data_IF_341794214910
#
_entry.id   IF_341794214910
#
_cell.length_a   1.000
_cell.length_b   1.000
_cell.length_c   1.000
_cell.angle_alpha   90.00
_cell.angle_beta   90.00
_cell.angle_gamma   90.00
#
_symmetry.space_group_name_H-M   'P 1'
#
loop_
_entity.id
_entity.type
_entity.pdbx_description
1 polymer ?
#
# COMPACT_ATOMS: atom_id res chain seq x y z
N UNK A 1 15.57 -49.83 -6.17
CA UNK A 1 15.83 -49.40 -4.74
C UNK A 1 16.30 -47.77 -4.64
N UNK A 2 17.74 -48.30 -5.63
CA UNK A 2 18.76 -47.28 -5.03
C UNK A 2 17.82 -45.64 -5.49
N UNK A 3 17.09 -45.89 -6.44
CA UNK A 3 16.60 -44.86 -7.67
C UNK A 3 15.46 -44.38 -6.88
N UNK A 4 14.63 -45.36 -6.11
CA UNK A 4 13.84 -44.73 -5.06
C UNK A 4 14.33 -43.73 -4.20
N UNK A 5 15.30 -44.25 -3.76
CA UNK A 5 15.81 -43.96 -2.57
C UNK A 5 16.26 -41.84 -3.16
N UNK A 6 17.28 -41.98 -3.96
CA UNK A 6 18.19 -40.82 -4.38
C UNK A 6 16.59 -40.18 -4.97
N UNK A 7 14.94 -40.65 -5.29
CA UNK A 7 14.08 -39.40 -5.90
C UNK A 7 13.43 -38.89 -5.00
N UNK A 8 13.25 -39.60 -3.60
CA UNK A 8 13.06 -39.09 -2.43
C UNK A 8 13.78 -38.19 -1.73
N UNK A 9 14.95 -38.14 -2.01
CA UNK A 9 16.04 -37.35 -1.53
C UNK A 9 16.18 -36.02 -1.84
N UNK A 10 16.07 -36.02 -3.65
CA UNK A 10 16.00 -34.75 -4.61
C UNK A 10 14.51 -34.51 -4.11
N UNK A 11 13.38 -34.54 -3.95
CA UNK A 11 12.17 -33.92 -3.53
C UNK A 11 12.07 -33.85 -2.51
N UNK A 12 13.12 -34.22 -1.06
CA UNK A 12 13.07 -33.65 0.00
C UNK A 12 14.03 -32.67 -0.29
N UNK A 13 14.73 -32.37 -1.13
CA UNK A 13 16.03 -31.17 -0.95
C UNK A 13 15.19 -30.28 -1.63
N UNK A 14 14.49 -30.42 -2.51
CA UNK A 14 12.98 -29.51 -3.80
C UNK A 14 12.07 -28.66 -2.53
N UNK A 15 11.55 -29.71 -2.11
CA UNK A 15 11.28 -29.29 -1.15
C UNK A 15 11.54 -28.35 0.00
N UNK A 16 12.14 -28.51 1.00
CA UNK A 16 13.26 -28.03 2.10
C UNK A 16 13.61 -26.11 1.15
N UNK A 17 14.08 -26.41 -0.25
CA UNK A 17 14.68 -25.36 -0.98
C UNK A 17 13.82 -24.17 -1.17
N UNK A 18 12.41 -24.88 -1.28
CA UNK A 18 10.86 -23.95 -1.55
C UNK A 18 10.78 -23.33 -0.33
N UNK A 19 10.25 -23.88 0.82
CA UNK A 19 10.53 -23.60 2.22
C UNK A 19 11.08 -22.38 2.92
N UNK A 20 12.72 -22.68 2.57
CA UNK A 20 13.45 -21.49 2.96
C UNK A 20 13.07 -20.46 1.78
N UNK A 21 12.81 -20.73 0.38
CA UNK A 21 12.66 -19.44 -0.56
C UNK A 21 11.60 -18.99 -0.18
N UNK A 22 10.21 -19.57 0.82
CA UNK A 22 8.93 -18.37 0.71
C UNK A 22 9.59 -18.26 2.01
N UNK A 23 10.57 -18.13 3.53
CA UNK A 23 10.51 -17.80 4.40
C UNK A 23 11.33 -16.52 4.49
N UNK A 24 12.40 -16.86 2.97
CA UNK A 24 13.43 -15.43 3.00
C UNK A 24 12.53 -14.27 2.66
N UNK A 25 11.48 -15.61 1.27
CA UNK A 25 10.64 -13.95 0.81
C UNK A 25 9.04 -12.99 2.22
N UNK A 26 8.80 -13.96 2.88
CA UNK A 26 7.96 -13.56 3.82
C UNK A 26 8.65 -12.77 4.80
N UNK A 27 10.17 -13.00 4.96
CA UNK A 27 10.64 -11.86 6.07
C UNK A 27 11.43 -10.68 4.99
N UNK A 28 11.67 -10.88 4.33
CA UNK A 28 12.13 -9.63 3.32
C UNK A 28 10.87 -8.77 3.10
N UNK A 29 9.51 -9.03 2.46
CA UNK A 29 8.40 -8.48 2.61
C UNK A 29 7.82 -7.58 4.17
N UNK A 30 8.15 -8.40 5.18
CA UNK A 30 7.99 -7.64 5.95
C UNK A 30 9.13 -6.66 6.75
N UNK A 31 10.63 -7.22 6.55
CA UNK A 31 11.22 -6.10 6.89
C UNK A 31 10.71 -4.60 5.80
N UNK A 32 10.35 -4.93 4.25
CA UNK A 32 10.04 -3.74 3.60
C UNK A 32 8.59 -2.87 4.10
N UNK A 33 7.82 -3.61 4.55
CA UNK A 33 6.78 -2.94 5.64
C UNK A 33 7.03 -1.66 6.40
N UNK A 34 7.88 -2.77 7.73
CA UNK A 34 8.61 -2.05 8.50
C UNK A 34 8.91 -0.36 8.16
N UNK A 35 10.09 -0.82 7.19
CA UNK A 35 11.08 0.24 6.41
C UNK A 35 9.98 1.40 5.87
N UNK A 36 9.07 0.98 5.23
CA UNK A 36 7.88 1.92 4.61
C UNK A 36 7.53 2.73 5.42
N UNK A 37 6.85 1.94 6.87
CA UNK A 37 6.02 2.51 8.10
C UNK A 37 7.09 3.90 8.84
N UNK A 38 8.21 2.73 8.97
CA UNK A 38 9.15 3.60 9.39
C UNK A 38 9.74 5.58 8.97
N UNK A 39 9.26 4.64 7.64
CA UNK A 39 10.03 6.18 6.53
C UNK A 39 8.82 7.03 6.46
N UNK A 40 7.63 7.02 6.43
CA UNK A 40 6.27 7.96 6.79
C UNK A 40 6.54 8.37 7.95
N UNK A 41 6.67 7.62 9.25
CA UNK A 41 6.87 8.49 10.34
C UNK A 41 7.82 9.44 10.77
N UNK A 42 9.41 8.84 10.25
CA UNK A 42 10.46 10.19 10.12
C UNK A 42 10.03 11.25 9.13
N UNK A 43 9.58 10.59 7.85
CA UNK A 43 9.70 11.87 7.16
C UNK A 43 7.86 11.72 6.64
N UNK A 44 6.71 12.42 7.12
CA UNK A 44 5.34 12.06 6.96
C UNK A 44 5.41 13.05 5.09
N UNK A 45 6.14 13.73 4.53
CA UNK A 45 5.95 14.35 3.60
C UNK A 45 5.58 13.69 2.52
N UNK A 46 6.21 12.52 2.73
CA UNK A 46 6.35 11.01 1.79
C UNK A 46 5.09 11.04 0.87
N UNK A 47 3.79 11.44 1.94
CA UNK A 47 2.69 10.91 2.01
C UNK A 47 2.00 12.08 0.64
N UNK A 48 2.43 13.46 -0.13
CA UNK A 48 2.44 14.07 -0.52
C UNK A 48 2.28 13.85 -1.96
N UNK A 49 3.03 13.29 -2.96
CA UNK A 49 3.65 12.72 -3.96
C UNK A 49 2.42 11.76 -4.26
N UNK A 50 2.18 10.88 -3.42
CA UNK A 50 0.70 9.58 -3.36
C UNK A 50 -0.58 10.65 -3.57
N UNK A 51 -1.01 11.44 -2.74
CA UNK A 51 -1.64 12.67 -2.67
C UNK A 51 -2.02 12.94 -4.11
N UNK A 52 -0.98 13.51 -4.36
CA UNK A 52 -0.92 14.49 -6.39
C UNK A 52 -1.17 13.18 -6.84
N UNK A 53 -0.66 12.44 -7.02
CA UNK A 53 -0.86 11.29 -8.26
C UNK A 53 -2.45 11.08 -8.10
N UNK A 54 -3.05 10.63 -6.83
CA UNK A 54 -4.41 10.33 -6.57
C UNK A 54 -5.64 11.29 -7.27
N UNK A 55 -5.27 12.78 -6.95
CA UNK A 55 -5.82 13.28 -7.34
C UNK A 55 -5.63 13.70 -8.69
N UNK A 56 -4.13 13.51 -9.78
CA UNK A 56 -4.57 13.42 -10.81
C UNK A 56 -5.06 12.23 -11.72
N UNK A 57 -4.91 11.08 -11.14
CA UNK A 57 -5.48 9.67 -11.69
C UNK A 57 -7.23 10.50 -11.58
N UNK A 58 -7.69 11.22 -10.78
CA UNK A 58 -9.19 11.19 -10.76
C UNK A 58 -9.76 12.23 -12.05
N UNK A 59 -9.96 11.57 -12.67
CA UNK A 59 -10.14 12.95 -13.86
C UNK A 59 -11.30 13.90 -13.46
N UNK A 60 -11.69 14.60 -13.14
CA UNK A 60 -12.81 15.80 -12.91
C UNK A 60 -12.91 15.93 -14.24
N UNK A 61 -14.84 16.21 -14.51
CA UNK A 61 -15.18 16.78 -15.24
C UNK A 61 -16.51 17.90 -14.67
N UNK A 62 -16.96 16.92 -13.90
CA UNK A 62 -17.88 17.60 -13.44
C UNK A 62 -18.12 17.34 -11.49
N UNK A 63 -18.62 18.48 -10.68
CA UNK A 63 -18.74 17.60 -9.28
C UNK A 63 -17.67 18.39 -8.47
N UNK A 64 -18.32 18.08 -7.58
CA UNK A 64 -17.13 18.66 -5.72
C UNK A 64 -16.27 17.16 -5.39
N UNK A 65 -15.14 16.93 -5.76
CA UNK A 65 -14.08 16.33 -5.64
C UNK A 65 -13.97 15.80 -3.71
N UNK A 66 -13.82 14.82 -3.21
CA UNK A 66 -13.36 14.45 -2.03
C UNK A 66 -12.38 14.06 -1.71
N UNK A 67 -11.32 14.50 -0.84
CA UNK A 67 -10.05 13.90 -0.23
C UNK A 67 -10.65 13.25 1.02
N UNK A 68 -10.19 12.33 1.31
CA UNK A 68 -9.88 11.43 3.10
C UNK A 68 -9.20 11.14 3.10
N UNK A 69 -8.34 12.06 4.34
CA UNK A 69 -7.41 11.38 4.90
C UNK A 69 -7.39 10.89 6.23
N UNK A 70 -6.56 10.76 6.69
CA UNK A 70 -5.98 10.56 8.33
C UNK A 70 -5.96 12.02 8.79
N UNK A 71 -6.54 12.55 10.18
CA UNK A 71 -6.63 13.60 10.70
C UNK A 71 -5.08 14.13 10.64
N UNK A 72 -4.08 13.55 10.73
CA UNK A 72 -2.90 13.58 10.83
C UNK A 72 -2.42 14.16 9.98
N UNK A 73 -2.74 13.77 9.02
CA UNK A 73 -2.51 13.35 7.40
C UNK A 73 -3.20 14.75 6.62
N UNK A 74 -4.56 15.03 7.21
CA UNK A 74 -5.11 16.23 6.42
C UNK A 74 -4.54 17.39 7.11
N UNK A 75 -3.70 17.58 8.04
CA UNK A 75 -3.19 18.54 8.31
C UNK A 75 -2.16 19.11 7.35
N UNK A 76 -1.68 18.13 7.22
CA UNK A 76 -0.27 18.07 6.10
C UNK A 76 -0.25 18.34 5.04
N UNK A 77 -1.51 17.80 4.13
CA UNK A 77 -1.97 18.12 3.09
C UNK A 77 -2.70 19.37 2.83
N UNK A 78 -3.27 20.31 4.07
CA UNK A 78 -3.68 21.65 3.59
C UNK A 78 -2.76 22.38 3.85
N UNK A 79 -1.39 22.16 4.85
CA UNK A 79 -0.02 22.69 4.74
C UNK A 79 0.72 22.87 2.90
N UNK A 80 0.72 21.54 2.36
CA UNK A 80 1.19 21.11 1.14
C UNK A 80 0.81 21.85 -0.18
N UNK A 81 -0.99 21.44 -0.02
CA UNK A 81 -1.68 21.39 -1.36
C UNK A 81 -3.08 21.93 -1.07
N UNK A 82 -3.31 22.72 0.20
CA UNK A 82 -4.77 23.60 0.77
C UNK A 82 -5.07 24.65 -0.69
N UNK A 83 -3.96 25.24 -0.69
CA UNK A 83 -4.42 26.41 -1.96
C UNK A 83 -4.88 25.83 -3.87
N UNK A 84 -3.96 24.83 -3.88
CA UNK A 84 -4.78 23.77 -5.20
C UNK A 84 -5.62 23.17 -4.87
N UNK A 85 -5.69 22.51 -3.56
CA UNK A 85 -7.24 21.80 -3.56
C UNK A 85 -8.33 22.90 -3.71
N UNK A 86 -8.05 23.88 -2.87
CA UNK A 86 -9.55 25.16 -2.89
C UNK A 86 -9.60 25.67 -3.76
N UNK A 87 -8.56 25.98 -4.75
CA UNK A 87 -8.79 26.37 -5.98
C UNK A 87 -10.03 25.56 -7.08
N UNK A 88 -9.72 24.26 -7.62
CA UNK A 88 -9.98 23.10 -7.91
C UNK A 88 -11.00 22.61 -6.97
N UNK A 89 -11.88 23.41 -6.40
CA UNK A 89 -13.07 22.81 -5.12
C UNK A 89 -12.89 21.41 -4.99
N UNK A 90 -11.84 20.76 -4.10
CA UNK A 90 -11.69 19.81 -3.48
C UNK A 90 -11.90 20.35 -1.82
N UNK A 91 -12.92 18.91 -1.38
CA UNK A 91 -13.14 18.85 0.14
C UNK A 91 -12.22 17.75 0.55
N UNK A 92 -11.36 18.77 1.90
CA UNK A 92 -10.62 17.58 2.86
C UNK A 92 -11.82 16.64 3.63
N UNK A 93 -11.85 15.60 3.81
CA UNK A 93 -12.81 15.47 4.81
C UNK A 93 -11.18 14.32 5.67
N UNK A 94 -11.73 14.70 6.88
CA UNK A 94 -10.66 13.79 7.77
C UNK A 94 -11.74 12.46 8.71
N UNK A 95 -10.80 11.24 8.14
CA UNK A 95 -10.89 10.01 8.73
C UNK A 95 -10.17 9.11 9.36
N UNK A 96 -10.65 8.92 11.03
CA UNK A 96 -9.91 8.18 11.90
C UNK A 96 -10.15 6.90 11.21
N UNK A 97 -10.89 6.41 10.55
CA UNK A 97 -10.52 4.69 10.23
C UNK A 97 -9.55 4.66 9.15
N UNK A 98 -9.06 5.94 8.40
CA UNK A 98 -7.50 5.59 7.94
C UNK A 98 -6.62 5.34 8.31
N UNK A 99 -5.96 4.35 7.58
CA UNK A 99 -4.25 4.59 8.30
C UNK A 99 -3.98 5.53 7.96
N UNK A 100 -2.86 6.09 8.63
CA UNK A 100 -1.44 7.39 8.06
C UNK A 100 -0.86 6.84 6.71
N UNK A 101 -0.13 7.82 5.81
CA UNK A 101 0.37 7.47 4.98
C UNK A 101 -0.32 7.10 3.42
N UNK A 102 -1.59 7.48 3.24
CA UNK A 102 -2.69 7.29 2.12
C UNK A 102 -4.03 8.21 2.36
N UNK A 103 -4.55 8.00 1.14
CA UNK A 103 -5.82 9.13 1.13
C UNK A 103 -6.55 8.15 0.31
N UNK A 104 -7.59 8.39 0.11
CA UNK A 104 -8.85 8.04 -0.74
C UNK A 104 -9.42 9.08 -1.39
N UNK A 105 -9.74 9.04 -2.65
CA UNK A 105 -9.80 10.45 -3.35
C UNK A 105 -11.73 9.88 -4.17
N UNK A 106 -12.89 10.62 -3.75
CA UNK A 106 -13.93 10.08 -4.54
C UNK A 106 -14.62 11.18 -5.54
N UNK A 107 -15.25 11.10 -6.28
CA UNK A 107 -16.18 12.05 -7.09
C UNK A 107 -17.54 11.13 -8.02
N UNK A 108 -18.20 11.38 -7.28
CA UNK A 108 -19.40 10.81 -7.09
C UNK A 108 -19.39 9.10 -7.35
N UNK A 109 -19.75 8.46 -8.21
CA UNK A 109 -19.14 6.99 -8.13
C UNK A 109 -18.29 6.46 -8.46
N UNK A 110 -17.07 7.65 -8.93
CA UNK A 110 -15.71 7.06 -9.05
C UNK A 110 -14.81 6.92 -7.92
N UNK A 111 -13.73 6.22 -7.48
CA UNK A 111 -12.87 6.46 -6.45
C UNK A 111 -11.69 5.97 -6.98
N UNK A 112 -10.57 6.66 -6.13
CA UNK A 112 -8.92 5.94 -6.28
C UNK A 112 -8.96 5.80 -4.64
N UNK A 113 -8.13 4.43 -4.76
CA UNK A 113 -8.13 3.92 -3.50
C UNK A 113 -6.48 4.09 -3.12
N UNK A 114 -6.35 5.45 -2.42
CA UNK A 114 -4.43 5.52 -2.66
C UNK A 114 -4.43 5.49 -0.77
N UNK A 115 -4.75 4.74 -0.34
CA UNK A 115 -4.34 3.96 0.75
C UNK A 115 -3.09 3.10 1.10
N UNK A 116 -2.75 3.14 2.27
CA UNK A 116 -1.55 2.35 2.09
C UNK A 116 -1.28 0.85 2.31
N UNK A 117 -2.48 0.27 2.70
CA UNK A 117 -2.91 -1.06 2.70
C UNK A 117 -3.23 -1.34 1.13
N UNK A 118 -3.69 -0.28 0.33
CA UNK A 118 -4.09 -1.04 -1.07
C UNK A 118 -3.06 -0.74 -2.30
N UNK A 119 -1.86 0.31 -1.30
CA UNK A 119 -0.89 0.43 -2.01
C UNK A 119 0.47 -0.47 -2.00
N UNK A 120 0.19 -0.84 -0.87
CA UNK A 120 1.01 -2.08 -0.57
C UNK A 120 0.85 -3.57 -1.16
N UNK A 121 -0.43 -3.96 -1.26
CA UNK A 121 -1.36 -4.93 -2.12
C UNK A 121 -0.95 -5.07 -3.38
N UNK A 122 -0.70 -3.82 -3.94
CA UNK A 122 -0.53 -3.83 -5.00
C UNK A 122 0.60 -4.24 -5.51
N UNK A 123 1.76 -4.05 -4.49
CA UNK A 123 3.56 -4.31 -4.91
C UNK A 123 3.67 -5.29 -4.64
N UNK A 124 2.77 -5.88 -3.46
CA UNK A 124 3.47 -7.36 -3.12
C UNK A 124 2.50 -8.59 -4.70
N UNK A 125 1.37 -7.82 -5.36
CA UNK A 125 0.72 -8.68 -6.10
C UNK A 125 1.82 -8.50 -7.59
N UNK A 126 2.20 -7.50 -7.47
CA UNK A 126 3.17 -7.17 -8.51
C UNK A 126 4.37 -8.09 -8.35
N UNK A 127 4.87 -8.54 -7.40
CA UNK A 127 5.99 -9.61 -7.04
C UNK A 127 5.44 -10.90 -7.26
N UNK A 128 4.37 -10.91 -7.85
CA UNK A 128 3.48 -12.70 -7.18
C UNK A 128 4.01 -13.49 -6.43
N UNK A 129 3.37 -12.72 -5.39
CA UNK A 129 3.58 -13.33 -4.08
C UNK A 129 1.79 -13.58 -3.48
N UNK A 130 1.34 -14.82 -3.38
CA UNK A 130 0.00 -14.76 -2.77
C UNK A 130 -0.35 -14.16 -1.93
N UNK A 131 -1.44 -13.37 -1.41
CA UNK A 131 -1.36 -12.85 -0.28
C UNK A 131 -1.99 -13.69 0.82
N UNK A 132 -2.22 -15.08 0.49
CA UNK A 132 -3.20 -15.81 1.71
C UNK A 132 -1.78 -15.77 3.38
N UNK A 133 -0.90 -15.82 2.65
CA UNK A 133 0.11 -16.13 3.86
C UNK A 133 0.66 -14.68 4.25
N UNK A 134 0.37 -13.31 3.72
CA UNK A 134 0.32 -12.58 4.55
C UNK A 134 -0.73 -11.61 5.29
N UNK A 135 -1.56 -12.29 5.42
CA UNK A 135 -3.09 -11.98 6.02
C UNK A 135 -3.08 -12.72 7.50
N UNK A 136 -2.17 -13.66 7.55
CA UNK A 136 -2.57 -14.43 8.84
C UNK A 136 -1.79 -14.18 9.65
N UNK A 137 -0.84 -12.31 10.01
CA UNK A 137 -0.31 -12.51 11.11
C UNK A 137 -1.31 -11.36 11.56
N UNK A 138 -1.42 -11.38 12.90
CA UNK A 138 -1.91 -10.25 13.78
C UNK A 138 -1.40 -8.71 13.82
#
# INVERSE_FOLDING_TARGET
RIDVLLTGVQQSISELDQQVAEQLLATAVEIANQVVRQSLNIKPELLIPVVREAITTLHLHTGHPVLLAHPQDAALIRTHLGDHLAHNNWRIIEDNALTPGGCRVELGSSEVDATLETRWRRVIESIGINQEWLSDKP
#
